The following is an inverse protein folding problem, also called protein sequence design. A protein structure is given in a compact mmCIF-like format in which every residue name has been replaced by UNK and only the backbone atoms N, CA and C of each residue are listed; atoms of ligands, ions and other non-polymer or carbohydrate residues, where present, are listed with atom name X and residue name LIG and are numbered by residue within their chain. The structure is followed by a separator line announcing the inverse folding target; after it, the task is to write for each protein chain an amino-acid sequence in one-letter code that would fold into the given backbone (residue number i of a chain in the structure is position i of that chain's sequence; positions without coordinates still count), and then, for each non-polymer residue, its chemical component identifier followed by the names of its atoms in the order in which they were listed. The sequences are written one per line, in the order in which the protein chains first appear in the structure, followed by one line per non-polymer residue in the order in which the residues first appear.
data_IF_944511049813
#
_entry.id   IF_944511049813
#
_cell.length_a   1.000
_cell.length_b   1.000
_cell.length_c   1.000
_cell.angle_alpha   90.00
_cell.angle_beta   90.00
_cell.angle_gamma   90.00
#
_symmetry.space_group_name_H-M   'P 1'
#
loop_
_entity.id
_entity.type
_entity.pdbx_description
1 polymer ?
#
# COMPACT_ATOMS: atom_id res chain seq x y z
N UNK A 1 0.57 -4.23 -26.60
CA UNK A 1 1.45 -5.20 -27.04
C UNK A 1 1.34 -6.62 -26.35
N UNK A 2 1.90 -7.65 -27.43
CA UNK A 2 2.14 -8.78 -26.50
C UNK A 2 3.36 -9.05 -26.34
N UNK A 3 3.35 -9.38 -25.59
CA UNK A 3 4.76 -10.43 -24.30
C UNK A 3 4.79 -11.70 -24.52
N UNK A 4 5.35 -12.54 -24.96
CA UNK A 4 5.96 -14.03 -24.62
C UNK A 4 6.54 -14.30 -23.50
N UNK A 5 6.35 -14.82 -22.69
CA UNK A 5 6.55 -15.23 -21.32
C UNK A 5 7.16 -16.86 -21.17
N UNK A 6 8.17 -17.26 -20.77
CA UNK A 6 8.09 -18.87 -20.52
C UNK A 6 7.95 -18.88 -19.16
N UNK A 7 7.11 -19.92 -18.60
CA UNK A 7 6.30 -20.63 -17.23
C UNK A 7 6.73 -21.37 -16.89
N UNK A 8 7.30 -21.99 -15.95
CA UNK A 8 6.81 -23.40 -15.43
C UNK A 8 5.44 -23.98 -15.34
N UNK A 9 5.63 -25.51 -15.72
CA UNK A 9 4.41 -25.63 -15.93
C UNK A 9 3.36 -25.88 -14.70
N UNK A 10 4.15 -26.12 -13.73
CA UNK A 10 3.41 -25.71 -12.18
C UNK A 10 2.95 -24.45 -11.65
N UNK A 11 3.20 -23.27 -12.32
CA UNK A 11 3.04 -22.29 -11.99
C UNK A 11 1.83 -22.09 -13.00
N UNK A 12 1.45 -22.16 -13.87
CA UNK A 12 0.44 -22.32 -14.74
C UNK A 12 -0.79 -23.02 -14.82
N UNK A 13 -0.95 -24.19 -13.90
CA UNK A 13 -1.35 -24.89 -13.40
C UNK A 13 -1.93 -24.10 -12.13
N UNK A 14 -1.39 -23.79 -11.00
CA UNK A 14 -1.81 -22.88 -9.86
C UNK A 14 -2.06 -21.30 -10.59
N UNK A 15 -2.19 -20.98 -11.73
CA UNK A 15 -2.84 -19.69 -11.92
C UNK A 15 -4.14 -20.02 -13.11
N UNK A 16 -4.20 -20.92 -13.46
CA UNK A 16 -5.45 -21.98 -13.88
C UNK A 16 -6.58 -22.21 -12.65
N UNK A 17 -5.81 -22.77 -11.79
CA UNK A 17 -6.60 -23.21 -10.52
C UNK A 17 -7.16 -21.75 -9.71
N UNK A 18 -6.14 -20.64 -9.34
CA UNK A 18 -7.11 -19.39 -8.75
C UNK A 18 -8.18 -18.57 -9.95
N UNK A 19 -7.43 -18.83 -11.31
CA UNK A 19 -7.86 -17.18 -12.02
C UNK A 19 -8.97 -18.08 -12.71
N UNK A 20 -9.30 -19.52 -12.56
CA UNK A 20 -9.93 -20.02 -13.87
C UNK A 20 -10.00 -20.15 -15.23
N UNK A 21 -10.76 -20.47 -16.30
CA UNK A 21 -10.27 -20.75 -17.49
C UNK A 21 -10.08 -19.19 -18.40
N UNK A 22 -9.06 -18.72 -18.97
CA UNK A 22 -9.60 -17.98 -19.82
C UNK A 22 -8.83 -16.85 -19.09
N UNK A 23 -8.41 -16.71 -17.97
CA UNK A 23 -7.88 -15.64 -16.91
C UNK A 23 -6.96 -14.69 -17.38
N UNK A 24 -6.21 -16.16 -17.47
CA UNK A 24 -4.91 -16.36 -16.91
C UNK A 24 -3.79 -14.47 -17.36
N UNK A 25 -4.55 -14.05 -18.37
CA UNK A 25 -3.85 -13.07 -19.03
C UNK A 25 -4.10 -11.61 -17.59
N UNK A 26 -5.58 -11.33 -17.54
CA UNK A 26 -5.79 -10.52 -16.42
C UNK A 26 -5.00 -10.84 -15.23
N UNK A 27 -4.91 -12.32 -14.77
CA UNK A 27 -4.49 -12.71 -13.26
C UNK A 27 -2.64 -12.47 -13.06
N UNK A 28 -1.87 -12.43 -14.22
CA UNK A 28 -0.73 -12.17 -14.39
C UNK A 28 -0.61 -10.92 -14.70
N UNK A 29 -1.67 -9.97 -15.13
CA UNK A 29 -1.46 -8.46 -15.60
C UNK A 29 -1.50 -7.73 -13.77
N UNK A 30 -2.47 -8.17 -13.12
CA UNK A 30 -2.59 -8.24 -11.77
C UNK A 30 -1.56 -8.29 -10.87
N UNK A 31 -1.27 -9.50 -10.85
CA UNK A 31 0.04 -9.68 -10.11
C UNK A 31 1.16 -8.74 -10.43
N UNK A 32 1.65 -8.71 -11.60
CA UNK A 32 2.56 -7.62 -12.15
C UNK A 32 2.44 -6.60 -11.61
N UNK A 33 1.50 -5.90 -11.98
CA UNK A 33 1.30 -4.10 -11.39
C UNK A 33 1.33 -4.85 -9.99
N UNK A 34 0.49 -5.53 -9.09
CA UNK A 34 1.01 -5.94 -7.57
C UNK A 34 2.44 -5.35 -7.49
N UNK A 35 3.28 -6.55 -7.90
CA UNK A 35 4.95 -7.04 -7.38
C UNK A 35 5.31 -5.18 -8.23
N UNK A 36 5.41 -5.12 -9.07
CA UNK A 36 5.74 -3.27 -9.46
C UNK A 36 6.11 -2.61 -8.69
N UNK A 37 4.10 -2.26 -7.95
CA UNK A 37 3.60 -1.32 -6.97
C UNK A 37 5.24 -1.51 -5.18
N UNK A 38 5.09 -3.15 -4.93
CA UNK A 38 5.49 -2.93 -3.81
C UNK A 38 7.05 -2.69 -3.94
N UNK A 39 7.71 -3.02 -5.15
CA UNK A 39 8.96 -2.54 -5.01
C UNK A 39 9.54 -1.08 -5.44
N UNK A 40 8.30 -0.52 -5.99
CA UNK A 40 8.36 1.30 -6.28
C UNK A 40 8.60 1.44 -4.82
N UNK A 41 7.43 1.06 -4.00
CA UNK A 41 7.41 1.26 -2.67
C UNK A 41 8.77 0.99 -2.01
N UNK A 42 9.01 -0.26 -2.10
CA UNK A 42 10.30 -0.47 -1.35
C UNK A 42 11.70 0.77 -1.14
N UNK A 43 12.13 1.03 -3.02
CA UNK A 43 12.34 1.58 -3.71
C UNK A 43 12.75 3.18 -2.90
N UNK A 44 11.39 3.15 -3.11
CA UNK A 44 11.26 5.03 -2.47
C UNK A 44 11.59 4.59 -0.41
N UNK A 45 11.28 3.88 -0.22
CA UNK A 45 11.16 4.10 1.45
C UNK A 45 12.59 4.12 1.88
N UNK A 46 13.50 3.00 0.74
CA UNK A 46 14.97 3.23 1.37
C UNK A 46 15.45 4.37 0.95
N UNK A 47 15.25 4.99 -0.42
CA UNK A 47 15.58 6.38 -0.54
C UNK A 47 15.49 7.46 -0.11
N UNK A 48 14.15 7.61 1.02
CA UNK A 48 13.79 8.34 1.77
C UNK A 48 14.53 7.86 3.58
N UNK A 49 15.11 7.00 3.57
CA UNK A 49 15.56 6.68 4.78
C UNK A 49 16.37 7.53 5.60
N UNK A 50 15.87 8.05 6.74
CA UNK A 50 16.46 9.01 7.24
C UNK A 50 16.00 10.26 7.31
N UNK A 51 14.98 10.71 6.24
CA UNK A 51 14.19 11.82 5.59
C UNK A 51 13.51 12.18 6.68
N UNK A 52 13.02 11.78 7.49
CA UNK A 52 12.40 11.73 9.08
C UNK A 52 13.13 11.59 10.03
N UNK A 53 13.23 12.66 11.38
CA UNK A 53 13.41 12.35 12.55
C UNK A 53 12.96 12.48 13.66
N UNK A 54 12.92 11.63 14.52
CA UNK A 54 12.14 12.19 15.75
C UNK A 54 12.21 12.98 17.05
N UNK A 55 13.46 13.86 16.34
CA UNK A 55 13.79 14.87 17.03
C UNK A 55 13.05 16.36 16.82
N UNK A 56 12.80 16.07 15.41
CA UNK A 56 11.98 17.43 14.29
C UNK A 56 10.63 16.81 14.86
N UNK A 57 10.15 15.74 15.14
CA UNK A 57 8.97 15.25 15.43
C UNK A 57 8.56 14.52 16.44
N UNK A 58 8.77 15.61 17.68
CA UNK A 58 8.65 14.50 19.27
C UNK A 58 7.53 14.03 19.73
N UNK A 59 6.26 14.41 19.15
CA UNK A 59 5.42 13.81 19.31
C UNK A 59 4.93 12.28 18.30
N UNK A 60 6.06 11.72 17.34
CA UNK A 60 6.51 10.38 17.02
C UNK A 60 6.78 9.66 17.41
N UNK A 61 8.03 9.98 18.52
CA UNK A 61 8.81 9.63 19.18
C UNK A 61 8.28 8.44 19.71
N UNK A 62 7.20 7.91 20.18
CA UNK A 62 7.11 6.64 21.08
C UNK A 62 6.15 6.36 20.24
N UNK A 63 5.30 4.74 20.31
CA UNK A 63 4.09 4.16 19.92
C UNK A 63 3.14 4.85 20.48
N UNK A 64 3.18 5.17 22.03
CA UNK A 64 1.94 6.05 22.40
C UNK A 64 1.73 7.28 22.53
N UNK A 65 3.01 8.07 21.48
CA UNK A 65 2.69 9.50 21.42
C UNK A 65 1.91 9.64 19.95
N UNK A 66 2.50 8.64 18.64
CA UNK A 66 2.09 8.50 17.76
C UNK A 66 0.78 7.84 17.95
N UNK A 67 0.36 7.01 18.82
CA UNK A 67 -1.12 6.65 19.12
C UNK A 67 -2.22 8.10 19.36
N UNK A 68 -1.59 8.58 20.48
CA UNK A 68 -1.93 9.88 21.24
C UNK A 68 -2.16 10.96 19.84
N UNK A 69 -1.60 11.33 19.20
CA UNK A 69 -1.58 12.10 17.71
C UNK A 69 -2.74 11.69 16.88
N UNK A 70 -2.60 10.33 16.30
CA UNK A 70 -3.31 10.01 15.76
C UNK A 70 -5.16 10.25 16.31
N UNK A 71 -5.37 9.78 17.40
CA UNK A 71 -6.67 9.82 18.12
C UNK A 71 -7.03 10.95 18.34
N UNK A 72 -5.98 12.32 18.71
CA UNK A 72 -6.44 14.13 18.23
C UNK A 72 -6.46 14.38 17.04
N UNK A 73 -5.92 13.90 16.43
CA UNK A 73 -6.00 14.31 14.48
C UNK A 73 -7.62 13.70 14.29
N UNK A 74 -8.02 12.75 14.73
CA UNK A 74 -9.31 12.22 14.18
C UNK A 74 -10.64 13.26 14.80
N UNK A 75 -10.23 13.14 15.90
CA UNK A 75 -11.22 13.82 16.40
C UNK A 75 -11.42 15.29 16.11
N UNK A 76 -10.49 15.96 15.99
CA UNK A 76 -10.60 17.84 15.12
C UNK A 76 -11.20 17.79 14.02
N UNK A 77 -10.85 16.08 12.91
CA UNK A 77 -10.95 16.15 11.55
C UNK A 77 -13.54 15.86 12.12
N UNK A 78 -13.67 14.78 13.11
CA UNK A 78 -14.65 14.97 13.50
C UNK A 78 -15.27 16.04 13.45
N UNK A 79 -14.94 16.92 14.64
CA UNK A 79 -15.59 18.06 15.22
C UNK A 79 -15.58 18.97 13.54
N UNK A 80 -14.54 19.05 12.85
CA UNK A 80 -14.92 19.76 11.64
C UNK A 80 -15.61 19.95 10.83
N UNK A 81 -15.90 18.36 10.63
CA UNK A 81 -16.98 17.46 9.58
C UNK A 81 -18.17 18.41 10.32
N UNK A 82 -18.77 17.82 11.34
CA UNK A 82 -19.93 17.89 12.63
C UNK A 82 -20.23 19.74 12.49
N UNK A 83 -18.99 20.25 12.52
CA UNK A 83 -19.51 21.75 12.40
C UNK A 83 -19.65 22.69 10.98
N UNK A 84 -19.34 21.86 10.13
CA UNK A 84 -19.90 21.87 8.57
C UNK A 84 -21.60 20.87 8.55
N UNK A 85 -21.51 20.19 8.92
CA UNK A 85 -22.84 20.04 9.06
C UNK A 85 -24.19 20.12 9.88
N UNK A 86 -24.00 21.08 10.47
CA UNK A 86 -24.68 22.48 11.49
C UNK A 86 -25.21 23.50 11.53
N UNK A 87 -24.14 23.88 9.99
CA UNK A 87 -24.31 25.50 9.43
C UNK A 87 -25.55 25.15 8.32
#
# INVERSE_FOLDING_TARGET
MRTHVILPEDLVEAVDAQAGKGKRSQFIEEAIREKLRIDALHAALEATAGAFSASDHPHWDTPEKVAAWVRDSRRKSDERIDRYRRG
#
